data_IF_865751057495
#
_entry.id   IF_865751057495
#
_cell.length_a   1.000
_cell.length_b   1.000
_cell.length_c   1.000
_cell.angle_alpha   90.00
_cell.angle_beta   90.00
_cell.angle_gamma   90.00
#
_symmetry.space_group_name_H-M   'P 1'
#
loop_
_entity.id
_entity.type
_entity.pdbx_description
1 polymer ?
#
# COMPACT_ATOMS: atom_id res chain seq x y z
N UNK A 1 -8.40 -1.35 -14.51
CA UNK A 1 -8.30 -1.43 -15.28
C UNK A 1 -7.27 -0.88 -16.64
N UNK A 2 -7.08 -1.21 -17.65
CA UNK A 2 -5.75 -0.34 -18.44
C UNK A 2 -5.83 0.86 -18.21
N UNK A 3 -6.67 1.65 -18.10
CA UNK A 3 -6.81 3.39 -17.92
C UNK A 3 -6.23 3.57 -16.32
N UNK A 4 -6.62 2.95 -15.10
CA UNK A 4 -5.93 2.76 -14.05
C UNK A 4 -4.15 2.69 -13.95
N UNK A 5 -4.02 1.49 -14.77
CA UNK A 5 -2.46 1.54 -14.46
C UNK A 5 -1.93 2.30 -15.35
N UNK A 6 -2.13 3.13 -15.96
CA UNK A 6 -1.84 4.27 -16.88
C UNK A 6 -1.44 5.39 -16.04
N UNK A 7 -2.59 5.30 -15.19
CA UNK A 7 -3.10 6.74 -14.37
C UNK A 7 -1.60 6.25 -13.40
N UNK A 8 -1.56 4.85 -12.56
CA UNK A 8 -0.80 4.87 -11.63
C UNK A 8 0.50 4.95 -11.93
N UNK A 9 0.69 4.85 -13.03
CA UNK A 9 2.07 4.99 -14.38
C UNK A 9 2.60 6.67 -13.72
N UNK A 10 1.59 7.32 -14.26
CA UNK A 10 2.15 8.72 -14.11
C UNK A 10 2.14 9.46 -12.77
N UNK A 11 1.40 8.67 -11.94
CA UNK A 11 1.54 8.75 -10.20
C UNK A 11 2.76 8.90 -10.52
N UNK A 12 3.50 7.38 -10.09
CA UNK A 12 4.64 7.18 -9.50
C UNK A 12 5.90 8.37 -10.50
N UNK A 13 5.76 8.22 -11.78
CA UNK A 13 6.77 8.19 -12.57
C UNK A 13 6.66 10.01 -13.15
N UNK A 14 5.76 10.91 -12.81
CA UNK A 14 5.13 11.96 -13.74
C UNK A 14 5.26 12.07 -15.03
N UNK A 15 5.23 10.81 -15.61
CA UNK A 15 4.88 10.65 -17.10
C UNK A 15 3.81 9.85 -17.41
N UNK A 16 2.88 9.91 -18.64
CA UNK A 16 2.01 9.55 -19.26
C UNK A 16 2.32 8.19 -20.28
N UNK A 17 4.04 8.70 -20.50
CA UNK A 17 4.90 7.79 -22.06
C UNK A 17 5.55 6.60 -21.00
N UNK A 18 5.46 5.68 -21.42
CA UNK A 18 5.95 4.43 -21.13
C UNK A 18 7.48 4.68 -22.10
N UNK A 19 8.40 4.17 -20.78
CA UNK A 19 9.89 4.05 -21.68
C UNK A 19 9.97 2.99 -22.50
N UNK A 20 11.00 2.75 -23.28
CA UNK A 20 11.35 1.13 -23.49
C UNK A 20 11.15 0.23 -22.62
N UNK A 21 11.17 -0.86 -22.89
CA UNK A 21 10.93 -2.03 -22.30
C UNK A 21 12.28 -2.41 -21.25
N UNK A 22 12.24 -2.53 -20.57
CA UNK A 22 13.40 -2.81 -19.57
C UNK A 22 14.53 -1.58 -19.22
N UNK A 23 14.22 -0.40 -19.77
CA UNK A 23 15.05 0.65 -19.54
C UNK A 23 15.01 1.59 -18.18
N UNK A 24 13.91 1.35 -17.54
CA UNK A 24 13.46 1.61 -16.18
C UNK A 24 12.78 0.69 -15.13
N UNK A 25 12.83 1.10 -14.26
CA UNK A 25 12.95 0.38 -13.10
C UNK A 25 11.56 1.02 -12.21
N UNK A 26 10.52 0.42 -12.09
CA UNK A 26 9.28 1.22 -11.25
C UNK A 26 9.77 0.51 -9.64
N UNK A 27 10.12 1.11 -8.33
CA UNK A 27 10.60 0.36 -7.02
C UNK A 27 9.30 0.38 -6.19
N UNK A 28 9.06 -0.45 -5.45
CA UNK A 28 7.72 -0.23 -4.86
C UNK A 28 8.37 -0.44 -3.10
N UNK A 29 8.20 0.23 -2.33
CA UNK A 29 8.46 0.03 -1.07
C UNK A 29 7.60 0.70 0.02
N UNK A 30 7.72 -0.47 0.98
CA UNK A 30 6.63 -0.70 2.30
C UNK A 30 7.29 0.43 3.23
N UNK A 31 6.90 1.52 3.46
CA UNK A 31 7.15 2.17 5.09
C UNK A 31 7.21 1.28 6.24
N UNK A 32 8.40 1.32 6.82
CA UNK A 32 8.51 0.99 8.76
C UNK A 32 7.84 1.89 9.22
N UNK A 33 6.87 2.27 9.75
CA UNK A 33 6.73 2.81 11.06
C UNK A 33 8.03 2.80 12.44
N UNK A 34 7.95 3.50 13.32
CA UNK A 34 8.29 3.61 13.98
C UNK A 34 7.75 2.88 15.37
N UNK A 35 7.72 1.89 16.33
CA UNK A 35 7.08 1.54 17.21
C UNK A 35 5.76 2.26 18.15
N UNK A 36 5.00 1.55 17.53
CA UNK A 36 3.85 2.41 18.92
C UNK A 36 2.51 1.72 17.95
N UNK A 37 1.33 1.66 19.05
CA UNK A 37 0.18 1.17 18.43
C UNK A 37 -1.10 2.18 17.99
N UNK A 38 -0.09 3.22 18.47
CA UNK A 38 -1.42 4.90 18.26
C UNK A 38 -0.62 4.98 16.78
N UNK A 39 0.28 5.03 16.74
CA UNK A 39 0.87 5.68 15.08
C UNK A 39 0.62 4.40 14.48
N UNK A 40 1.09 2.87 14.22
CA UNK A 40 0.55 2.40 13.54
C UNK A 40 -0.63 2.09 12.86
N UNK A 41 -1.80 2.23 13.83
CA UNK A 41 -3.03 2.67 13.14
C UNK A 41 -3.01 3.12 12.34
N UNK A 42 -2.61 4.76 12.55
CA UNK A 42 -2.36 5.82 11.85
C UNK A 42 -2.46 5.63 10.02
N UNK A 43 -1.41 4.69 9.95
CA UNK A 43 -1.19 4.67 8.41
C UNK A 43 -2.32 3.94 7.47
N UNK A 44 -3.34 3.55 8.31
CA UNK A 44 -4.85 3.35 7.48
C UNK A 44 -5.13 4.44 6.52
N UNK A 45 -4.89 5.47 7.86
CA UNK A 45 -5.31 7.33 7.17
C UNK A 45 -4.44 7.35 5.96
N UNK A 46 -3.22 7.28 5.62
CA UNK A 46 -2.24 8.07 4.92
C UNK A 46 -2.64 7.24 3.42
N UNK A 47 -2.30 8.10 2.38
CA UNK A 47 -1.88 7.95 0.75
C UNK A 47 -0.34 7.61 0.64
N UNK A 48 -0.49 6.88 -0.48
CA UNK A 48 0.42 6.70 -0.67
C UNK A 48 0.92 7.55 -1.45
N UNK A 49 2.41 7.23 -1.36
CA UNK A 49 3.45 8.72 -2.04
C UNK A 49 4.48 8.29 -3.01
N UNK A 50 4.63 9.20 -3.78
CA UNK A 50 5.35 8.72 -5.01
C UNK A 50 6.52 10.07 -5.46
N UNK A 51 8.10 9.55 -5.42
CA UNK A 51 8.87 9.90 -5.80
C UNK A 51 9.22 9.92 -7.13
N UNK A 52 8.40 10.63 -8.49
CA UNK A 52 8.72 10.53 -9.56
C UNK A 52 10.03 10.79 -10.06
N UNK A 53 10.56 11.86 -9.11
CA UNK A 53 12.26 11.63 -10.06
C UNK A 53 13.16 10.42 -9.66
N UNK A 54 12.99 9.44 -8.85
CA UNK A 54 13.39 7.74 -8.72
C UNK A 54 12.49 6.39 -9.25
N UNK A 55 11.28 7.34 -9.53
CA UNK A 55 10.34 5.99 -10.05
C UNK A 55 9.83 5.44 -8.88
N UNK A 56 9.91 5.37 -7.61
CA UNK A 56 9.61 4.76 -6.61
C UNK A 56 8.08 5.46 -5.62
N UNK A 57 7.37 4.11 -5.69
CA UNK A 57 5.92 4.27 -5.16
C UNK A 57 6.48 3.52 -3.58
N UNK A 58 6.08 4.55 -2.59
CA UNK A 58 5.89 4.43 -0.97
C UNK A 58 4.62 3.76 -0.81
N UNK A 59 4.37 3.12 -0.11
CA UNK A 59 3.37 2.66 0.21
C UNK A 59 3.39 2.25 1.89
N UNK A 60 2.59 2.76 2.72
CA UNK A 60 2.17 2.68 3.67
C UNK A 60 1.99 1.56 4.50
N UNK A 61 2.34 0.80 5.83
CA UNK A 61 2.22 -0.77 5.92
C UNK A 61 0.87 -0.82 6.43
N UNK A 62 -0.42 -0.68 5.44
CA UNK A 62 -1.57 -1.09 6.06
C UNK A 62 -2.01 -2.57 6.62
N UNK A 63 -0.96 -3.57 6.25
CA UNK A 63 -0.98 -5.04 6.75
C UNK A 63 -1.35 -4.61 8.16
N UNK A 64 0.11 -4.37 8.71
CA UNK A 64 0.58 -4.06 9.72
C UNK A 64 -0.69 -3.29 11.32
N UNK A 65 -1.04 -2.08 10.09
CA UNK A 65 -1.71 -1.07 10.78
C UNK A 65 -3.26 -2.17 10.55
N UNK A 66 -3.83 -2.58 9.70
CA UNK A 66 -4.99 -3.79 10.48
C UNK A 66 -4.86 -4.06 10.98
N UNK A 67 -3.63 -5.60 11.28
CA UNK A 67 -3.26 -6.16 12.31
C UNK A 67 -3.05 -5.24 14.15
N UNK A 68 -2.74 -3.82 13.74
CA UNK A 68 -2.62 -3.58 15.00
C UNK A 68 -4.00 -2.90 15.61
N UNK A 69 -4.79 -2.54 14.81
CA UNK A 69 -6.53 -2.05 14.85
C UNK A 69 -7.21 -3.09 15.44
N UNK A 70 -7.01 -4.84 14.99
CA UNK A 70 -7.29 -5.78 15.77
C UNK A 70 -6.80 -6.10 16.62
N UNK A 71 -5.52 -5.12 17.28
CA UNK A 71 -5.35 -6.31 18.76
C UNK A 71 -4.06 -6.98 18.56
N UNK A 72 -3.47 -7.40 17.25
CA UNK A 72 -2.85 -8.35 16.86
C UNK A 72 -0.96 -7.98 16.54
N UNK A 73 -0.48 -8.66 17.05
CA UNK A 73 1.20 -7.91 17.56
C UNK A 73 1.81 -8.61 16.32
N UNK A 74 2.63 -8.14 15.97
CA UNK A 74 3.59 -8.57 14.83
C UNK A 74 4.02 -10.09 14.67
N UNK A 75 4.21 -10.88 15.79
CA UNK A 75 4.10 -12.10 16.25
C UNK A 75 3.44 -13.13 16.14
N UNK A 76 2.05 -12.74 16.57
CA UNK A 76 0.50 -12.90 16.68
C UNK A 76 0.29 -13.33 14.81
N UNK A 77 0.40 -11.68 13.96
CA UNK A 77 -0.32 -11.91 12.52
C UNK A 77 0.98 -12.91 11.62
N UNK A 78 2.19 -13.30 12.42
CA UNK A 78 2.99 -14.62 11.68
C UNK A 78 2.16 -15.83 12.15
N UNK A 79 1.70 -16.54 10.91
CA UNK A 79 0.57 -17.69 10.81
C UNK A 79 -0.85 -17.89 11.13
N UNK A 80 -0.89 -16.65 10.97
CA UNK A 80 -2.70 -15.88 11.24
C UNK A 80 -3.42 -17.04 9.67
N UNK A 81 -2.54 -17.20 8.69
CA UNK A 81 -3.20 -17.38 7.60
C UNK A 81 -3.47 -19.16 8.37
N UNK A 82 -2.51 -19.95 9.04
CA UNK A 82 -2.77 -21.13 9.58
C UNK A 82 -3.63 -21.43 11.02
N UNK A 83 -3.27 -20.47 11.58
CA UNK A 83 -4.27 -20.33 13.22
C UNK A 83 -5.15 -19.79 12.89
N UNK A 84 -5.74 -19.03 12.58
CA UNK A 84 -6.92 -18.52 12.42
C UNK A 84 -7.50 -18.42 10.54
N UNK A 85 -7.84 -19.25 10.31
CA UNK A 85 -7.94 -18.82 8.30
C UNK A 85 -9.23 -17.73 8.09
N UNK A 86 -9.84 -18.05 9.30
CA UNK A 86 -10.99 -17.01 8.99
C UNK A 86 -11.00 -15.48 9.35
N UNK A 87 -10.01 -15.18 10.07
CA UNK A 87 -9.43 -13.91 10.44
C UNK A 87 -8.96 -13.44 9.50
N UNK A 88 -7.81 -14.58 9.03
CA UNK A 88 -6.71 -13.82 7.82
C UNK A 88 -7.83 -13.54 6.55
N UNK A 89 -8.50 -14.26 6.47
CA UNK A 89 -9.15 -13.82 4.85
C UNK A 89 -9.89 -12.54 5.31
N UNK A 90 -10.67 -11.89 6.58
CA UNK A 90 -11.40 -11.00 6.79
C UNK A 90 -10.48 -10.12 6.74
N UNK A 91 -9.29 -10.07 7.34
CA UNK A 91 -8.52 -8.94 7.07
C UNK A 91 -7.57 -8.98 5.56
N UNK A 92 -7.61 -9.76 5.08
CA UNK A 92 -7.30 -9.98 3.62
C UNK A 92 -8.39 -9.10 2.76
N UNK A 93 -9.54 -8.95 2.89
CA UNK A 93 -10.40 -8.25 2.00
C UNK A 93 -10.35 -6.99 2.53
N UNK A 94 -10.43 -6.59 4.14
CA UNK A 94 -10.27 -5.39 4.47
C UNK A 94 -8.53 -4.49 3.51
N UNK A 95 -7.53 -5.39 3.68
CA UNK A 95 -6.62 -5.07 2.98
C UNK A 95 -6.84 -4.10 1.86
N UNK A 96 -7.36 -5.33 0.59
CA UNK A 96 -7.73 -4.92 -0.38
C UNK A 96 -8.63 -3.96 -0.66
N UNK A 97 -9.66 -3.33 -0.15
CA UNK A 97 -10.30 -2.53 0.03
C UNK A 97 -9.63 -1.33 0.44
N UNK A 98 -8.81 -1.08 1.43
CA UNK A 98 -8.33 0.12 1.68
C UNK A 98 -6.72 0.21 0.80
N UNK A 99 -6.40 -1.00 0.32
CA UNK A 99 -5.68 -0.59 -1.08
C UNK A 99 -5.94 0.08 -2.19
N UNK A 100 -7.57 -0.41 -2.45
CA UNK A 100 -8.03 0.08 -3.18
C UNK A 100 -8.58 1.46 -3.16
N UNK A 101 -9.21 1.95 -1.85
CA UNK A 101 -9.89 3.56 -1.06
C UNK A 101 -8.28 3.97 -1.82
N UNK A 102 -7.29 3.89 -1.27
CA UNK A 102 -6.23 4.88 -0.92
C UNK A 102 -5.71 4.81 -2.42
N UNK A 103 -4.76 3.70 -2.93
CA UNK A 103 -4.92 4.33 -4.37
C UNK A 103 -5.72 4.82 -5.31
N UNK A 104 -7.14 4.58 -5.48
CA UNK A 104 -8.22 5.30 -5.88
C UNK A 104 -7.92 6.82 -5.72
N UNK A 105 -8.14 7.54 -4.62
CA UNK A 105 -7.95 8.51 -3.74
C UNK A 105 -6.73 9.01 -4.55
N UNK A 106 -5.17 8.13 -4.17
CA UNK A 106 -4.21 9.12 -4.36
C UNK A 106 -4.17 9.42 -5.90
N UNK A 107 -3.81 8.71 -6.77
CA UNK A 107 -4.22 8.30 -7.87
C UNK A 107 -4.93 9.54 -8.69
N UNK A 108 -6.16 9.44 -8.47
CA UNK A 108 -7.13 10.01 -8.72
C UNK A 108 -7.70 11.55 -8.46
N UNK A 109 -7.46 11.87 -7.17
CA UNK A 109 -7.56 12.88 -6.40
C UNK A 109 -6.88 14.05 -5.92
N UNK A 110 -6.10 13.59 -6.05
CA UNK A 110 -5.04 14.38 -6.09
C UNK A 110 -4.30 14.91 -6.95
N UNK A 111 -4.85 15.83 -8.04
CA UNK A 111 -3.77 16.62 -8.71
C UNK A 111 -3.53 18.25 -8.40
#
# INVERSE_FOLDING_TARGET
>A
STADKRKLVKFVTGSGRLPPPGTEVLRVQVLFEEEGEATTAAALGTLPQAHTCDNLLEVPNYWAALCAKHGLSSAASEGLATNDPSMYTELQNDLERVLHDRFHTAVHECE
#
